data_IF_930548392349
#
_entry.id   IF_930548392349
#
_cell.length_a   1.000
_cell.length_b   1.000
_cell.length_c   1.000
_cell.angle_alpha   90.00
_cell.angle_beta   90.00
_cell.angle_gamma   90.00
#
_symmetry.space_group_name_H-M   'P 1'
#
loop_
_entity.id
_entity.type
_entity.pdbx_description
1 polymer ?
#
# COMPACT_ATOMS: atom_id res chain seq x y z
N UNK A 1 8.45 -34.17 -5.93
CA UNK A 1 6.62 -33.49 -6.75
C UNK A 1 6.68 -32.51 -8.26
N UNK A 2 7.11 -32.88 -9.21
CA UNK A 2 7.19 -31.81 -10.35
C UNK A 2 5.66 -31.33 -10.49
N UNK A 3 5.68 -29.82 -10.56
CA UNK A 3 4.55 -28.79 -10.94
C UNK A 3 4.29 -29.12 -12.38
N UNK A 4 3.17 -29.38 -13.23
CA UNK A 4 3.09 -29.00 -14.46
C UNK A 4 3.29 -27.57 -15.14
N UNK A 5 3.92 -27.82 -15.96
CA UNK A 5 4.09 -26.36 -16.86
C UNK A 5 3.15 -25.09 -16.81
N UNK A 6 2.19 -25.50 -16.93
CA UNK A 6 0.77 -24.42 -16.74
C UNK A 6 1.06 -23.41 -15.40
N UNK A 7 0.82 -25.14 -13.96
CA UNK A 7 0.94 -24.53 -12.81
C UNK A 7 2.20 -23.30 -12.79
N UNK A 8 3.43 -23.65 -13.09
CA UNK A 8 4.38 -22.74 -13.18
C UNK A 8 4.10 -21.66 -13.48
N UNK A 9 3.98 -21.30 -14.67
CA UNK A 9 3.42 -20.05 -15.48
C UNK A 9 2.78 -19.43 -14.84
N UNK A 10 1.67 -19.72 -13.87
CA UNK A 10 0.27 -19.57 -13.52
C UNK A 10 1.10 -19.12 -12.07
N UNK A 11 1.89 -19.23 -11.45
CA UNK A 11 1.98 -18.95 -10.28
C UNK A 11 3.54 -17.60 -10.62
N UNK A 12 4.18 -17.55 -11.45
CA UNK A 12 5.44 -16.78 -11.87
C UNK A 12 4.48 -15.31 -12.11
N UNK A 13 3.18 -15.77 -12.96
CA UNK A 13 2.65 -14.32 -13.82
C UNK A 13 1.66 -13.56 -12.27
N UNK A 14 1.85 -14.60 -11.19
CA UNK A 14 0.59 -14.18 -9.90
C UNK A 14 1.76 -13.42 -9.17
N UNK A 15 2.74 -13.93 -8.96
CA UNK A 15 3.90 -13.19 -8.27
C UNK A 15 4.72 -11.57 -8.97
N UNK A 16 4.72 -12.17 -10.42
CA UNK A 16 4.99 -10.45 -10.88
C UNK A 16 4.26 -9.74 -11.03
N UNK A 17 2.80 -9.83 -11.37
CA UNK A 17 1.59 -8.76 -10.88
C UNK A 17 1.90 -8.34 -9.73
N UNK A 18 1.52 -9.79 -8.87
CA UNK A 18 1.48 -8.96 -7.02
C UNK A 18 2.46 -7.70 -6.61
N UNK A 19 3.71 -8.31 -7.44
CA UNK A 19 4.95 -7.33 -7.33
C UNK A 19 4.56 -6.17 -7.89
N UNK A 20 4.37 -5.99 -8.76
CA UNK A 20 4.22 -4.55 -9.36
C UNK A 20 2.78 -4.09 -8.67
N UNK A 21 1.80 -4.72 -8.01
CA UNK A 21 0.50 -4.43 -7.57
C UNK A 21 1.08 -3.50 -5.83
N UNK A 22 2.03 -4.07 -5.12
CA UNK A 22 2.56 -3.91 -4.37
C UNK A 22 3.31 -2.33 -4.37
N UNK A 23 4.40 -3.00 -5.43
CA UNK A 23 5.12 -1.96 -5.97
C UNK A 23 4.50 -0.19 -5.77
N UNK A 24 3.50 -0.07 -6.49
CA UNK A 24 2.70 1.09 -7.38
C UNK A 24 1.80 1.50 -6.28
N UNK A 25 1.14 -0.01 -5.50
CA UNK A 25 -0.25 0.41 -4.79
C UNK A 25 0.51 0.72 -3.31
N UNK A 26 1.28 0.59 -2.59
CA UNK A 26 1.39 0.92 -1.68
C UNK A 26 1.17 2.07 -1.37
N UNK A 27 1.75 3.38 -1.68
CA UNK A 27 2.20 4.71 -1.09
C UNK A 27 0.76 4.96 -1.24
N UNK A 28 -0.18 4.93 -2.28
CA UNK A 28 -1.28 5.68 -2.44
C UNK A 28 -2.63 4.62 -1.69
N UNK A 29 -2.34 3.35 -1.35
CA UNK A 29 -3.11 2.67 -0.80
C UNK A 29 -2.86 3.49 1.08
N UNK A 30 -1.68 3.91 1.44
CA UNK A 30 -1.27 4.44 3.13
C UNK A 30 -1.68 5.21 3.24
N UNK A 31 -1.68 6.44 1.90
CA UNK A 31 -2.30 7.56 1.95
C UNK A 31 -3.64 7.53 1.91
N UNK A 32 -4.64 6.65 1.38
CA UNK A 32 -5.83 6.35 1.40
C UNK A 32 -6.13 6.12 2.54
N UNK A 33 -5.64 5.42 3.47
CA UNK A 33 -5.82 4.79 5.15
C UNK A 33 -5.42 6.40 5.27
N UNK A 34 -4.71 7.40 5.57
CA UNK A 34 -4.46 8.22 6.22
C UNK A 34 -5.22 9.37 6.63
N UNK A 35 -6.02 9.58 5.00
CA UNK A 35 -7.02 10.44 4.69
C UNK A 35 -8.63 9.69 5.69
N UNK A 36 -8.75 8.49 5.74
CA UNK A 36 -9.86 7.57 5.84
C UNK A 36 -10.04 7.48 7.18
N UNK A 37 -8.78 7.06 7.96
CA UNK A 37 -8.46 6.42 9.67
C UNK A 37 -8.40 7.85 10.11
N UNK A 38 -7.63 9.03 9.61
CA UNK A 38 -6.77 9.92 10.68
C UNK A 38 -5.56 9.36 10.81
N UNK A 39 -5.16 10.40 11.72
CA UNK A 39 -3.36 10.15 12.47
C UNK A 39 -4.13 9.56 13.72
N UNK A 40 -3.31 8.55 14.35
CA UNK A 40 -3.24 8.60 16.00
C UNK A 40 -2.76 9.87 16.70
N UNK A 41 -3.66 10.08 17.34
CA UNK A 41 -3.65 10.82 18.40
C UNK A 41 -1.84 10.95 19.27
N UNK A 42 -1.19 12.20 18.65
CA UNK A 42 0.12 12.48 19.31
C UNK A 42 0.08 12.50 20.69
N UNK A 43 0.98 12.10 21.93
CA UNK A 43 1.33 12.14 22.79
C UNK A 43 0.95 13.46 23.49
N UNK A 44 0.07 14.33 23.00
CA UNK A 44 0.18 15.66 23.44
C UNK A 44 -1.56 15.87 23.64
N UNK A 45 -2.41 14.92 22.82
CA UNK A 45 -3.30 14.82 22.85
C UNK A 45 -4.11 15.12 20.98
N UNK A 46 -2.94 15.86 20.53
CA UNK A 46 -3.05 16.55 18.89
C UNK A 46 -3.34 15.19 18.39
N UNK A 47 -4.49 15.41 17.54
CA UNK A 47 -4.65 14.82 15.84
C UNK A 47 -4.78 15.76 14.86
N UNK A 48 -3.50 15.74 14.29
CA UNK A 48 -3.19 16.42 13.01
C UNK A 48 -3.53 15.60 11.81
N UNK A 49 -4.89 16.28 11.00
CA UNK A 49 -4.88 15.37 10.14
C UNK A 49 -4.03 15.48 8.67
N UNK A 50 -4.07 14.38 8.03
CA UNK A 50 -3.03 14.52 5.97
C UNK A 50 -3.87 15.27 5.55
N UNK A 51 -3.86 16.44 5.05
CA UNK A 51 -4.19 17.19 4.17
C UNK A 51 -3.05 17.20 2.80
N UNK A 52 -4.13 17.55 1.74
CA UNK A 52 -3.30 17.12 0.73
C UNK A 52 -1.88 18.20 0.50
N UNK A 53 -2.21 19.58 0.87
CA UNK A 53 -0.74 20.10 1.36
C UNK A 53 0.28 19.32 1.59
N UNK A 54 0.03 19.53 2.87
CA UNK A 54 0.93 19.03 4.11
C UNK A 54 1.39 17.23 3.59
N UNK A 55 0.82 16.59 2.15
CA UNK A 55 1.27 15.48 1.55
C UNK A 55 2.71 16.34 0.27
N UNK A 56 1.95 17.29 0.35
CA UNK A 56 3.32 17.86 -0.87
C UNK A 56 4.17 18.22 -0.46
N UNK A 57 3.97 18.98 0.62
CA UNK A 57 4.94 19.93 1.14
C UNK A 57 5.34 20.00 2.35
N UNK A 58 4.30 19.02 3.14
CA UNK A 58 4.74 18.89 4.77
C UNK A 58 6.30 18.26 5.45
#
# INVERSE_FOLDING_TARGET
MKLSPATKSFIGKTVDVSTLAIQWGFVPFVVYLGFKKGAEPMPNGQVIPLTVMSLLWG
#
